data_IF_020341449177
#
_entry.id   IF_020341449177
#
_cell.length_a   1.000
_cell.length_b   1.000
_cell.length_c   1.000
_cell.angle_alpha   90.00
_cell.angle_beta   90.00
_cell.angle_gamma   90.00
#
_symmetry.space_group_name_H-M   'P 1'
#
loop_
_entity.id
_entity.type
_entity.pdbx_description
1 polymer ?
#
# COMPACT_ATOMS: atom_id res chain seq x y z
N UNK A 1 -21.27 7.13 -3.52
CA UNK A 1 -20.64 8.55 -3.86
C UNK A 1 -19.37 8.90 -4.46
N UNK A 2 -18.85 9.67 -5.26
CA UNK A 2 -17.62 10.07 -5.45
C UNK A 2 -16.83 10.67 -4.82
N UNK A 3 -16.05 10.94 -4.09
CA UNK A 3 -14.69 12.04 -3.22
C UNK A 3 -14.61 13.15 -3.96
N UNK A 4 -14.59 14.34 -3.68
CA UNK A 4 -13.61 15.55 -3.99
C UNK A 4 -13.20 15.53 -3.54
N UNK A 5 -11.68 15.56 -4.12
CA UNK A 5 -10.48 16.22 -4.01
C UNK A 5 -10.27 17.54 -4.12
N UNK A 6 -9.73 18.41 -2.87
CA UNK A 6 -8.96 17.95 -1.44
C UNK A 6 -10.12 17.45 -0.55
N UNK A 7 -11.54 18.11 -1.01
CA UNK A 7 -12.24 18.19 0.24
C UNK A 7 -12.29 17.18 1.08
N UNK A 8 -12.98 16.39 0.60
CA UNK A 8 -12.68 14.63 1.32
C UNK A 8 -12.08 13.76 1.68
N UNK A 9 -10.54 14.43 1.62
CA UNK A 9 -9.50 13.37 1.63
C UNK A 9 -8.52 13.92 2.84
N UNK A 10 -8.64 12.79 4.00
CA UNK A 10 -7.71 13.43 5.05
C UNK A 10 -6.35 13.19 4.69
N UNK A 11 -5.76 14.06 5.07
CA UNK A 11 -4.15 14.24 5.20
C UNK A 11 -3.23 13.67 6.55
N UNK A 12 -2.77 12.59 5.70
CA UNK A 12 -1.89 11.60 6.76
C UNK A 12 -0.79 12.31 6.87
N UNK A 13 0.11 13.22 6.36
CA UNK A 13 1.53 14.16 6.18
C UNK A 13 1.72 14.66 7.10
N UNK A 14 0.57 14.87 8.46
CA UNK A 14 0.94 15.59 9.34
C UNK A 14 1.11 14.37 10.86
N UNK A 15 1.20 12.86 10.03
CA UNK A 15 1.36 12.63 11.09
C UNK A 15 2.59 11.77 11.47
N UNK A 16 2.77 10.93 12.63
CA UNK A 16 3.96 10.69 13.55
C UNK A 16 4.78 9.85 12.20
N UNK A 17 5.81 10.22 11.75
CA UNK A 17 7.03 9.95 10.78
C UNK A 17 7.51 8.53 11.18
N UNK A 18 6.96 7.37 9.85
CA UNK A 18 7.63 5.94 10.40
C UNK A 18 9.38 5.74 10.02
N UNK A 19 9.35 5.13 10.16
CA UNK A 19 11.50 4.62 10.17
C UNK A 19 11.88 3.91 8.84
N UNK A 20 12.62 4.20 8.57
CA UNK A 20 12.96 3.16 7.52
C UNK A 20 13.02 1.94 7.59
N UNK A 21 13.60 1.49 8.96
CA UNK A 21 13.57 0.39 9.66
C UNK A 21 12.26 -0.40 9.75
N UNK A 22 10.92 0.30 9.89
CA UNK A 22 9.84 0.08 10.21
C UNK A 22 9.00 0.01 9.01
N UNK A 23 9.31 0.15 7.99
CA UNK A 23 9.19 0.24 6.35
C UNK A 23 9.80 -1.00 5.47
N UNK A 24 10.95 -1.39 5.79
CA UNK A 24 11.46 -2.33 5.42
C UNK A 24 10.95 -3.46 6.15
N UNK A 25 10.67 -4.00 7.77
CA UNK A 25 9.75 -4.91 7.88
C UNK A 25 7.85 -5.15 7.58
N UNK A 26 8.08 -4.10 7.21
CA UNK A 26 6.33 -3.87 6.47
C UNK A 26 6.59 -5.06 5.23
N UNK A 27 7.13 -3.87 4.63
CA UNK A 27 7.51 -4.79 2.81
C UNK A 27 7.88 -6.32 3.21
N UNK A 28 9.35 -6.40 4.11
CA UNK A 28 9.67 -8.08 4.24
C UNK A 28 8.33 -8.64 4.37
N UNK A 29 7.35 -8.24 5.54
CA UNK A 29 6.50 -9.09 5.80
C UNK A 29 5.21 -9.06 5.00
N UNK A 30 5.02 -8.11 3.91
CA UNK A 30 3.94 -8.53 3.19
C UNK A 30 4.48 -8.91 1.59
N UNK A 31 5.57 -9.26 1.39
CA UNK A 31 6.08 -9.76 0.08
C UNK A 31 6.30 -11.11 0.88
N UNK A 32 6.54 -12.32 2.21
CA UNK A 32 6.43 -13.25 2.65
C UNK A 32 4.87 -13.09 2.32
N UNK A 33 4.30 -12.24 3.32
CA UNK A 33 2.87 -13.06 2.96
C UNK A 33 1.96 -13.06 1.51
N UNK A 34 2.34 -12.30 0.45
CA UNK A 34 2.16 -12.57 -0.67
C UNK A 34 2.41 -13.87 -1.33
N UNK A 35 4.18 -14.52 -1.21
CA UNK A 35 4.28 -15.20 -1.20
C UNK A 35 3.99 -16.31 -1.13
N UNK A 36 3.22 -16.78 0.09
CA UNK A 36 2.67 -17.83 0.77
C UNK A 36 1.31 -18.24 0.49
N UNK A 37 0.72 -16.94 0.17
CA UNK A 37 -0.81 -16.85 0.03
C UNK A 37 -1.31 -16.47 -1.46
N UNK A 38 -1.68 -17.90 -2.52
CA UNK A 38 -2.34 -17.54 -3.74
C UNK A 38 -3.36 -16.63 -4.04
N UNK A 39 -4.01 -16.55 -2.71
CA UNK A 39 -5.16 -15.51 -2.68
C UNK A 39 -5.48 -14.31 -2.75
N UNK A 40 -4.24 -14.27 -2.29
CA UNK A 40 -4.05 -12.39 -2.30
C UNK A 40 -3.11 -12.06 -3.25
N UNK A 41 -3.88 -11.01 -3.62
CA UNK A 41 -3.33 -10.07 -4.95
C UNK A 41 -2.32 -8.73 -4.26
N UNK A 42 -2.44 -8.39 -2.97
CA UNK A 42 -2.34 -7.09 -2.41
C UNK A 42 -2.09 -6.95 -1.10
N UNK A 43 -1.28 -6.52 0.03
CA UNK A 43 -1.06 -6.17 1.04
C UNK A 43 -0.72 -5.02 1.42
N UNK A 44 -1.32 -3.88 2.35
CA UNK A 44 -1.07 -2.84 2.19
C UNK A 44 -1.05 -2.62 3.83
N UNK A 45 0.05 -2.20 4.35
CA UNK A 45 0.41 -1.38 5.24
C UNK A 45 0.02 0.36 5.95
N UNK A 46 -0.31 0.74 6.72
CA UNK A 46 -0.19 1.85 6.87
C UNK A 46 -0.71 3.07 8.23
N UNK A 47 0.35 3.36 8.35
CA UNK A 47 0.11 4.16 10.07
C UNK A 47 1.04 5.47 10.05
N UNK A 48 0.61 6.27 10.45
CA UNK A 48 1.16 7.59 11.02
C UNK A 48 1.29 8.42 9.64
N UNK A 49 2.12 9.03 9.10
CA UNK A 49 2.23 9.91 7.53
C UNK A 49 2.41 8.91 6.58
N UNK A 50 2.81 6.98 6.81
CA UNK A 50 2.82 6.92 5.63
C UNK A 50 2.51 5.16 5.14
N UNK A 51 2.87 4.64 4.20
CA UNK A 51 1.94 3.94 3.19
C UNK A 51 2.54 3.01 2.96
N UNK A 52 2.67 1.82 2.83
CA UNK A 52 3.16 0.84 1.98
C UNK A 52 1.86 0.06 1.52
N UNK A 53 1.99 -0.47 0.07
CA UNK A 53 1.39 -1.16 -0.76
C UNK A 53 2.61 -1.96 -1.38
N UNK A 54 2.16 -3.62 -1.43
CA UNK A 54 2.93 -4.46 -1.92
C UNK A 54 1.94 -5.28 -2.83
N UNK A 55 2.01 -5.99 -4.23
CA UNK A 55 0.94 -6.60 -4.88
C UNK A 55 1.40 -7.08 -6.29
N UNK A 56 0.94 -8.09 -5.85
CA UNK A 56 1.51 -8.92 -7.25
C UNK A 56 0.71 -8.45 -8.89
N UNK A 57 1.71 -7.91 -9.73
CA UNK A 57 1.24 -7.27 -10.94
C UNK A 57 1.55 -8.67 -11.73
N UNK A 58 0.40 -8.57 -12.97
CA UNK A 58 0.84 -9.84 -13.73
C UNK A 58 0.72 -8.76 -15.37
N UNK A 59 1.82 -9.44 -15.72
CA UNK A 59 1.65 -8.74 -17.70
C UNK A 59 1.23 -9.19 -18.10
N UNK A 60 0.99 -9.03 -19.27
CA UNK A 60 -0.36 -9.56 -20.29
C UNK A 60 0.65 -10.70 -21.01
N UNK A 61 0.43 -11.84 -21.27
CA UNK A 61 2.11 -12.70 -21.55
C UNK A 61 3.22 -13.00 -21.30
N UNK A 62 3.40 -12.38 -20.03
CA UNK A 62 4.09 -13.23 -19.03
C UNK A 62 3.96 -14.34 -18.06
N UNK A 63 4.51 -15.77 -18.07
CA UNK A 63 4.45 -16.21 -17.35
C UNK A 63 4.78 -16.31 -15.77
N UNK A 64 3.84 -16.08 -15.04
CA UNK A 64 3.96 -15.48 -13.48
C UNK A 64 3.26 -14.12 -13.02
N UNK A 65 4.21 -13.70 -12.01
CA UNK A 65 4.02 -12.06 -11.49
C UNK A 65 5.17 -11.76 -11.04
N UNK A 66 5.27 -10.49 -11.04
CA UNK A 66 5.99 -9.97 -10.53
C UNK A 66 5.87 -9.22 -9.20
N UNK A 67 6.42 -9.05 -8.22
CA UNK A 67 6.30 -7.96 -6.58
C UNK A 67 6.68 -6.59 -7.08
N UNK A 68 5.34 -5.61 -7.29
CA UNK A 68 5.18 -4.65 -7.05
C UNK A 68 5.61 -4.09 -5.63
N UNK A 69 5.97 -2.69 -5.24
CA UNK A 69 6.16 -2.34 -4.35
C UNK A 69 5.71 -1.02 -4.15
N UNK A 70 4.84 -0.03 -3.42
CA UNK A 70 4.83 1.53 -3.28
C UNK A 70 5.39 1.51 -1.91
N UNK A 71 5.66 2.93 -2.18
CA UNK A 71 6.07 3.69 -0.67
C UNK A 71 5.96 4.72 -0.34
N UNK A 72 4.41 5.20 -0.13
CA UNK A 72 3.92 6.47 -0.17
C UNK A 72 4.33 7.21 1.15
N UNK A 73 4.86 8.13 1.58
CA UNK A 73 4.85 8.96 2.56
C UNK A 73 3.86 10.23 2.40
N UNK A 74 3.71 10.88 3.67
CA UNK A 74 2.77 12.51 3.08
C UNK A 74 0.89 12.33 2.50
N UNK A 75 0.67 10.79 2.46
CA UNK A 75 -0.32 10.49 1.52
C UNK A 75 -1.75 10.92 2.14
N UNK A 76 -2.31 11.26 1.50
CA UNK A 76 -3.49 12.06 1.81
C UNK A 76 -4.99 10.42 0.99
N UNK A 77 -5.87 10.54 1.71
CA UNK A 77 -6.82 9.26 1.57
C UNK A 77 -8.03 9.66 2.02
N UNK A 78 -9.15 9.14 1.10
CA UNK A 78 -10.51 9.66 1.16
C UNK A 78 -10.90 8.03 0.81
N UNK A 79 -12.34 7.69 1.79
CA UNK A 79 -13.17 6.41 2.12
C UNK A 79 -14.19 6.52 1.05
N UNK A 80 -14.81 5.57 0.24
CA UNK A 80 -15.83 5.85 -0.24
C UNK A 80 -16.55 4.44 -0.04
N UNK A 81 -17.87 4.30 -0.08
CA UNK A 81 -18.56 2.98 -0.11
C UNK A 81 -19.56 2.75 -1.69
N UNK A 82 -19.52 1.66 -2.07
CA UNK A 82 -20.00 1.07 -3.40
C UNK A 82 -21.47 0.64 -3.06
#
# INVERSE_FOLDING_TARGET
MIPQYPKDFFDFGKGVPVTDEEINEWIQEAVTELKERDDLRSVAKATGDTRVEVRKVHEEGADGHYIEILVCRGYQRAYTWG
#
